data_IF_056956142097
#
_entry.id   IF_056956142097
#
_cell.length_a   1.000
_cell.length_b   1.000
_cell.length_c   1.000
_cell.angle_alpha   90.00
_cell.angle_beta   90.00
_cell.angle_gamma   90.00
#
_symmetry.space_group_name_H-M   'P 1'
#
loop_
_entity.id
_entity.type
_entity.pdbx_description
1 polymer ?
#
# COMPACT_ATOMS: atom_id res chain seq x y z
N UNK A 1 4.29 -24.40 15.76
CA UNK A 1 5.48 -23.12 15.66
C UNK A 1 5.04 -22.79 14.34
N UNK A 2 4.42 -21.59 14.14
CA UNK A 2 3.95 -21.11 12.71
C UNK A 2 5.11 -20.13 12.56
N UNK A 3 5.88 -20.09 12.38
CA UNK A 3 7.48 -19.23 12.55
C UNK A 3 7.25 -18.40 11.03
N UNK A 4 7.49 -18.88 9.93
CA UNK A 4 7.63 -18.56 8.63
C UNK A 4 6.49 -17.70 8.63
N UNK A 5 4.93 -17.51 9.07
CA UNK A 5 3.82 -17.06 8.85
C UNK A 5 3.45 -15.79 9.48
N UNK A 6 4.19 -16.43 11.13
CA UNK A 6 3.05 -15.41 12.30
C UNK A 6 4.56 -15.10 13.49
N UNK A 7 5.81 -15.12 12.70
CA UNK A 7 6.89 -15.54 13.86
C UNK A 7 7.63 -14.22 13.86
N UNK A 8 7.29 -13.16 13.08
CA UNK A 8 7.94 -11.73 13.66
C UNK A 8 7.00 -10.92 14.61
N UNK A 9 7.93 -10.47 15.94
CA UNK A 9 7.02 -9.25 16.30
C UNK A 9 7.91 -8.37 15.84
N UNK A 10 7.49 -7.16 15.68
CA UNK A 10 7.89 -6.13 15.20
C UNK A 10 7.11 -4.62 16.30
N UNK A 11 7.68 -3.71 16.48
CA UNK A 11 7.17 -2.38 16.63
C UNK A 11 6.71 -1.38 15.72
N UNK A 12 5.75 -0.57 15.67
CA UNK A 12 5.52 0.55 14.56
C UNK A 12 6.70 1.36 14.04
N UNK A 13 7.96 1.16 14.57
CA UNK A 13 8.76 1.87 14.41
C UNK A 13 9.71 0.85 13.38
N UNK A 14 10.03 -0.22 13.70
CA UNK A 14 10.11 -1.79 12.99
C UNK A 14 9.67 -1.53 11.94
N UNK A 15 7.97 -1.25 11.46
CA UNK A 15 7.48 -0.87 10.41
C UNK A 15 7.76 0.00 9.94
N UNK A 16 7.81 1.32 9.86
CA UNK A 16 8.51 2.48 9.58
C UNK A 16 9.88 2.29 8.74
N UNK A 17 10.89 1.51 9.38
CA UNK A 17 12.01 0.94 8.40
C UNK A 17 11.32 -0.17 7.33
N UNK A 18 11.17 -0.90 7.97
CA UNK A 18 10.79 -1.56 6.88
C UNK A 18 9.84 -1.60 5.57
N UNK A 19 8.86 -0.01 6.01
CA UNK A 19 8.36 0.30 4.17
C UNK A 19 9.47 1.44 4.16
N UNK A 20 10.41 1.85 4.75
CA UNK A 20 11.72 2.57 4.07
C UNK A 20 12.25 2.07 2.99
N UNK A 21 12.93 0.64 3.37
CA UNK A 21 13.25 -0.78 3.09
C UNK A 21 12.69 -0.72 2.17
N UNK A 22 11.36 -1.07 1.64
CA UNK A 22 10.28 -1.49 0.58
C UNK A 22 10.10 -0.25 -0.45
N UNK A 23 10.38 0.80 0.08
CA UNK A 23 10.36 2.28 -0.39
C UNK A 23 11.87 2.09 -1.35
N UNK A 24 12.42 1.70 -1.25
CA UNK A 24 13.89 1.73 -1.82
C UNK A 24 15.07 2.48 -1.29
N UNK A 25 14.91 2.89 0.09
CA UNK A 25 15.59 4.22 0.62
C UNK A 25 17.06 3.06 1.22
N UNK A 26 17.12 1.64 1.35
CA UNK A 26 17.86 0.92 1.86
C UNK A 26 18.79 0.06 0.80
N UNK A 27 19.03 0.46 -0.70
CA UNK A 27 19.12 -0.17 -1.61
C UNK A 27 20.19 -0.94 -1.38
N UNK A 28 20.89 -1.13 -0.02
CA UNK A 28 22.02 -2.52 0.09
C UNK A 28 21.62 -3.40 1.17
N UNK A 29 21.04 -2.71 1.21
CA UNK A 29 19.99 -3.81 1.88
C UNK A 29 18.76 -4.78 1.39
N UNK A 30 18.17 -4.09 0.56
CA UNK A 30 16.81 -4.66 -0.14
C UNK A 30 17.18 -3.53 -1.62
N UNK A 31 17.76 -4.78 -2.22
CA UNK A 31 17.82 -4.05 -3.69
C UNK A 31 16.85 -3.80 -4.28
N UNK A 32 16.52 -2.94 -5.42
CA UNK A 32 15.10 -2.87 -6.47
C UNK A 32 14.57 -3.80 -7.26
N UNK A 33 16.06 -5.16 -7.19
CA UNK A 33 15.46 -5.98 -7.80
C UNK A 33 14.59 -7.21 -7.30
N UNK A 34 14.99 -7.07 -5.82
CA UNK A 34 14.15 -7.98 -4.70
C UNK A 34 12.89 -7.28 -4.79
N UNK A 35 12.77 -5.82 -4.41
CA UNK A 35 11.21 -5.14 -4.14
C UNK A 35 10.55 -5.75 -5.66
N UNK A 36 10.91 -5.10 -6.61
CA UNK A 36 10.30 -5.98 -8.28
C UNK A 36 10.06 -7.19 -8.14
N UNK A 37 10.62 -8.23 -7.47
CA UNK A 37 10.55 -9.47 -7.59
C UNK A 37 9.21 -9.55 -7.42
N UNK A 38 9.36 -8.80 -5.78
CA UNK A 38 8.26 -9.36 -4.64
C UNK A 38 6.89 -9.22 -4.84
N UNK A 39 6.58 -8.02 -5.41
CA UNK A 39 5.87 -6.80 -5.41
C UNK A 39 5.57 -7.29 -7.42
N UNK A 40 5.83 -8.60 -7.86
CA UNK A 40 5.53 -8.82 -9.21
C UNK A 40 4.31 -9.03 -9.16
N UNK A 41 3.14 -9.06 -9.62
CA UNK A 41 1.84 -9.65 -9.55
C UNK A 41 1.76 -11.17 -10.29
N UNK A 42 1.62 -11.79 -9.59
CA UNK A 42 1.97 -13.29 -10.10
C UNK A 42 0.89 -14.35 -9.92
N UNK A 43 0.14 -14.49 -9.62
CA UNK A 43 -2.02 -15.30 -9.57
C UNK A 43 -2.82 -14.15 -9.10
N UNK A 44 -3.37 -14.21 -10.07
CA UNK A 44 -4.73 -13.07 -10.35
C UNK A 44 -5.98 -13.60 -9.11
N UNK A 45 -6.47 -12.69 -8.14
CA UNK A 45 -7.07 -13.02 -6.78
C UNK A 45 -8.00 -12.41 -6.38
N UNK A 46 -8.96 -12.75 -7.78
CA UNK A 46 -10.55 -12.53 -8.11
C UNK A 46 -11.28 -12.13 -6.49
N UNK A 47 -11.03 -13.08 -5.62
CA UNK A 47 -11.90 -12.97 -4.45
C UNK A 47 -11.29 -11.84 -3.38
N UNK A 48 -10.47 -10.56 -3.57
CA UNK A 48 -10.35 -9.82 -3.04
C UNK A 48 -10.93 -8.69 -3.26
N UNK A 49 -11.38 -8.74 -4.58
CA UNK A 49 -12.52 -7.83 -5.68
C UNK A 49 -13.77 -7.89 -4.86
N UNK A 50 -13.82 -9.20 -3.94
CA UNK A 50 -15.07 -8.68 -3.38
C UNK A 50 -15.18 -8.36 -1.49
N UNK A 51 -14.03 -7.99 -1.16
CA UNK A 51 -13.89 -8.01 0.28
C UNK A 51 -14.80 -6.11 0.59
N UNK A 52 -15.45 -6.58 1.31
CA UNK A 52 -16.55 -5.59 1.80
C UNK A 52 -16.10 -4.10 2.29
N UNK A 53 -14.89 -3.58 2.79
CA UNK A 53 -14.93 -2.43 2.50
C UNK A 53 -13.40 -1.88 1.29
N UNK A 54 -13.06 -2.87 0.39
CA UNK A 54 -12.17 -2.54 -0.20
C UNK A 54 -12.52 -2.51 -1.86
N UNK A 55 -13.77 -3.02 -2.09
CA UNK A 55 -14.46 -3.88 -3.26
C UNK A 55 -14.75 -2.79 -4.57
N UNK A 56 -15.11 -1.57 -3.84
CA UNK A 56 -15.45 -0.43 -4.46
C UNK A 56 -14.47 0.82 -4.86
N UNK A 57 -12.97 0.21 -4.45
CA UNK A 57 -11.57 1.02 -4.66
C UNK A 57 -11.16 -0.21 -5.79
N UNK A 58 -10.88 -1.60 -5.48
CA UNK A 58 -10.13 -2.22 -6.64
C UNK A 58 -10.98 -2.53 -7.54
N UNK A 59 -10.13 -2.32 -8.89
CA UNK A 59 -10.60 -3.13 -10.25
C UNK A 59 -9.46 -4.05 -10.49
N UNK A 60 -8.14 -4.48 -10.04
CA UNK A 60 -8.10 -5.73 -10.41
C UNK A 60 -6.78 -5.87 -8.83
N UNK A 61 -6.85 -7.48 -8.36
CA UNK A 61 -5.97 -7.80 -7.15
C UNK A 61 -5.23 -8.96 -7.98
N UNK A 62 -3.85 -9.01 -7.78
CA UNK A 62 -3.09 -10.37 -7.72
C UNK A 62 -2.31 -10.55 -6.25
N UNK A 63 -1.30 -11.69 -6.61
CA UNK A 63 -0.52 -12.11 -5.26
C UNK A 63 0.94 -12.14 -5.78
N UNK A 64 1.61 -11.34 -5.25
CA UNK A 64 3.29 -11.55 -5.89
C UNK A 64 4.01 -12.67 -4.48
N UNK A 65 5.20 -12.33 -4.24
CA UNK A 65 5.73 -13.02 -3.30
C UNK A 65 5.35 -12.31 -1.52
N UNK A 66 4.81 -12.44 -0.87
CA UNK A 66 4.64 -11.83 0.46
C UNK A 66 3.60 -10.61 0.49
N UNK A 67 2.74 -10.52 -0.99
CA UNK A 67 2.47 -9.23 -0.86
C UNK A 67 1.23 -9.33 -2.17
N UNK A 68 -0.53 -8.78 -1.61
CA UNK A 68 -1.11 -8.37 -2.47
C UNK A 68 -0.63 -7.18 -3.69
N UNK A 69 -1.08 -7.37 -4.53
CA UNK A 69 -1.06 -6.08 -5.47
C UNK A 69 -2.32 -5.99 -6.19
N UNK A 70 -2.66 -4.62 -5.69
CA UNK A 70 -3.79 -4.16 -5.88
C UNK A 70 -3.86 -3.18 -7.20
N UNK A 71 -4.91 -2.43 -7.91
CA UNK A 71 -4.96 -1.52 -8.44
C UNK A 71 -6.59 -0.98 -8.04
N UNK A 72 -5.77 0.28 -7.21
CA UNK A 72 -6.67 0.90 -6.09
C UNK A 72 -7.08 2.17 -6.81
N UNK A 73 -8.53 1.94 -7.41
CA UNK A 73 -8.87 2.77 -8.84
C UNK A 73 -7.92 3.74 -9.40
N UNK A 74 -6.80 3.05 -10.14
CA UNK A 74 -5.84 3.42 -11.23
C UNK A 74 -4.27 3.22 -10.31
N UNK A 75 -4.19 3.15 -8.99
CA UNK A 75 -3.01 3.25 -8.36
C UNK A 75 -2.89 1.77 -7.87
N UNK A 76 -1.25 1.50 -8.01
CA UNK A 76 -0.63 0.48 -7.56
C UNK A 76 -0.53 0.86 -6.24
N UNK A 77 -1.36 -0.58 -5.74
CA UNK A 77 -1.16 -0.42 -4.02
C UNK A 77 -0.66 -2.09 -3.74
N UNK A 78 0.80 -2.29 -3.15
CA UNK A 78 0.87 -3.49 -2.28
C UNK A 78 0.68 -3.15 -0.88
N UNK A 79 0.11 -4.35 -1.02
CA UNK A 79 -0.65 -4.57 0.39
C UNK A 79 -0.48 -6.38 1.43
N UNK A 80 -0.31 -5.68 2.68
CA UNK A 80 -0.38 -7.11 3.44
C UNK A 80 -1.21 -7.01 4.66
N UNK A 81 -2.26 -7.54 4.94
CA UNK A 81 -2.75 -8.07 6.67
C UNK A 81 -2.07 -8.85 7.07
N UNK A 82 -2.49 -9.11 8.93
CA UNK A 82 -2.05 -9.99 9.73
C UNK A 82 -3.26 -10.19 10.43
N UNK A 83 -3.16 -11.27 10.67
CA UNK A 83 -4.44 -11.41 12.22
C UNK A 83 -3.31 -12.51 12.70
N UNK A 84 -3.28 -12.43 14.12
CA UNK A 84 -3.00 -13.52 15.27
C UNK A 84 -3.90 -13.15 16.53
N UNK A 85 -3.97 -14.06 17.58
CA UNK A 85 -4.61 -13.74 18.48
C UNK A 85 -4.45 -13.04 18.94
N UNK A 86 -5.53 -11.86 19.62
CA UNK A 86 -5.48 -10.78 20.03
C UNK A 86 -4.90 -9.27 19.08
N UNK A 87 -4.61 -9.81 18.28
CA UNK A 87 -3.75 -8.57 17.47
C UNK A 87 -4.22 -8.67 15.97
N UNK A 88 -4.19 -7.50 15.32
CA UNK A 88 -4.40 -7.12 13.64
C UNK A 88 -3.73 -6.68 13.32
N UNK A 89 -2.95 -6.52 12.07
CA UNK A 89 -1.84 -5.52 11.91
C UNK A 89 -2.02 -5.28 10.21
N UNK A 90 -1.98 -4.38 9.31
CA UNK A 90 -2.10 -3.73 8.15
C UNK A 90 -0.62 -3.19 7.86
N UNK A 91 0.14 -3.23 6.38
CA UNK A 91 1.02 -2.73 5.92
C UNK A 91 1.27 -2.35 4.61
N UNK A 92 0.73 -1.19 3.89
CA UNK A 92 0.87 -1.22 2.80
C UNK A 92 2.27 0.13 2.33
N UNK A 93 2.11 -0.07 0.61
CA UNK A 93 2.86 1.10 0.43
C UNK A 93 2.55 1.14 -1.20
N UNK A 94 2.96 2.50 -1.41
CA UNK A 94 2.59 2.68 -3.65
C UNK A 94 3.98 3.51 -3.71
N UNK A 95 4.93 2.85 -4.65
CA UNK A 95 6.18 2.86 -4.80
C UNK A 95 5.80 4.54 -5.91
N UNK A 96 4.75 4.54 -6.38
CA UNK A 96 4.71 6.08 -7.48
C UNK A 96 4.39 7.15 -6.55
N UNK A 97 3.93 7.38 -5.19
CA UNK A 97 3.85 8.48 -4.86
C UNK A 97 5.18 8.47 -3.28
N UNK A 98 5.82 7.28 -3.16
CA UNK A 98 6.90 6.83 -2.28
C UNK A 98 6.35 7.08 -0.71
N UNK A 99 4.86 6.45 -0.80
CA UNK A 99 4.61 6.43 0.49
C UNK A 99 4.31 5.48 1.11
N UNK A 100 4.27 4.88 2.32
CA UNK A 100 4.08 4.05 3.17
C UNK A 100 3.30 4.45 4.33
N UNK A 101 2.51 2.66 4.63
CA UNK A 101 1.70 3.18 5.82
C UNK A 101 1.59 2.05 6.63
N UNK A 102 1.43 2.23 8.21
CA UNK A 102 1.22 0.41 8.80
C UNK A 102 0.38 1.15 9.85
N UNK A 103 -0.65 -0.22 10.10
CA UNK A 103 -1.26 0.18 11.32
C UNK A 103 -1.24 -0.99 12.23
N UNK A 104 -0.70 -1.54 13.40
CA UNK A 104 -0.94 -2.22 14.45
C UNK A 104 -1.89 -2.03 15.47
N UNK A 105 -2.72 -3.18 15.58
CA UNK A 105 -3.86 -3.22 16.75
C UNK A 105 -3.69 -4.46 17.48
N UNK A 106 -4.31 -3.84 18.84
CA UNK A 106 -3.42 -4.76 20.14
C UNK A 106 -5.09 -5.67 20.57
N UNK A 107 -6.18 -5.74 19.34
CA UNK A 107 -7.24 -5.73 19.03
C UNK A 107 -7.97 -6.87 17.74
N UNK A 108 -8.66 -7.68 18.51
CA UNK A 108 -9.11 -8.61 16.86
C UNK A 108 -10.44 -7.80 15.83
N UNK A 109 -10.39 -6.73 15.70
CA UNK A 109 -11.49 -5.65 15.35
C UNK A 109 -10.97 -5.95 13.76
N UNK A 110 -12.30 -6.03 12.73
CA UNK A 110 -12.38 -5.88 11.58
C UNK A 110 -12.38 -4.05 11.01
N UNK A 111 -12.38 -3.19 11.83
CA UNK A 111 -12.44 -2.15 11.61
C UNK A 111 -11.13 -1.74 10.93
N UNK A 112 -9.68 -2.28 11.36
CA UNK A 112 -8.29 -2.08 10.91
C UNK A 112 -8.68 -1.76 9.29
N UNK A 113 -9.35 -2.91 8.75
CA UNK A 113 -9.87 -3.11 7.13
C UNK A 113 -10.41 -1.53 6.51
N UNK A 114 -11.71 -1.65 7.14
CA UNK A 114 -11.86 0.12 7.06
C UNK A 114 -10.58 1.19 7.34
N UNK A 115 -10.41 1.28 7.96
CA UNK A 115 -9.19 2.15 7.99
C UNK A 115 -8.50 2.55 7.28
N UNK A 116 -7.64 1.40 7.01
CA UNK A 116 -6.43 0.90 5.86
C UNK A 116 -7.58 1.61 4.09
N UNK A 117 -8.65 1.46 3.98
CA UNK A 117 -9.09 1.55 2.85
C UNK A 117 -9.48 2.87 2.67
N UNK A 118 -9.92 3.35 3.71
CA UNK A 118 -10.33 4.69 3.66
C UNK A 118 -9.16 6.36 3.61
N UNK A 119 -7.93 5.41 4.58
CA UNK A 119 -6.56 5.76 4.61
C UNK A 119 -6.08 6.26 2.45
N UNK A 120 -6.11 5.27 2.20
CA UNK A 120 -5.65 4.88 1.05
C UNK A 120 -6.97 6.04 -0.23
N UNK A 121 -8.06 5.88 0.07
CA UNK A 121 -8.91 6.81 -0.68
C UNK A 121 -8.86 7.80 -0.68
N UNK A 122 -8.54 8.41 0.63
CA UNK A 122 -8.37 9.76 0.87
C UNK A 122 -6.89 10.10 0.05
N UNK A 123 -5.93 9.39 0.41
CA UNK A 123 -4.30 9.77 0.06
C UNK A 123 -4.27 9.90 -1.52
N UNK A 124 -5.27 8.80 -2.09
CA UNK A 124 -5.11 9.09 -3.39
C UNK A 124 -5.73 10.08 -4.15
N UNK A 125 -6.95 10.21 -3.83
CA UNK A 125 -7.67 12.10 -4.02
C UNK A 125 -6.93 12.81 -4.03
N UNK A 126 -6.48 13.24 -2.71
CA UNK A 126 -5.27 14.16 -2.21
C UNK A 126 -4.54 14.86 -3.38
N UNK A 127 -3.63 13.31 -3.65
CA UNK A 127 -2.75 13.67 -4.83
C UNK A 127 -3.45 13.72 -5.86
N UNK A 128 -4.32 12.83 -6.56
CA UNK A 128 -5.04 13.75 -7.63
C UNK A 128 -5.35 14.97 -7.78
N UNK A 129 -6.20 15.51 -6.46
CA UNK A 129 -5.98 16.82 -6.50
C UNK A 129 -4.88 18.10 -6.74
N UNK A 130 -4.12 17.82 -5.90
CA UNK A 130 -2.82 18.51 -6.07
C UNK A 130 -2.06 18.19 -7.66
N UNK A 131 -2.36 17.02 -8.51
CA UNK A 131 -1.64 16.89 -9.63
C UNK A 131 -2.41 18.01 -11.34
N UNK A 132 -3.68 18.15 -10.35
CA UNK A 132 -4.89 18.75 -11.33
C UNK A 132 -4.57 20.29 -11.52
N UNK A 133 -4.23 20.49 -9.90
CA UNK A 133 -3.97 21.86 -9.84
C UNK A 133 -2.46 22.66 -10.50
N UNK A 134 -1.63 21.64 -9.92
CA UNK A 134 -0.38 22.08 -10.92
C UNK A 134 0.04 22.08 -12.19
N UNK A 135 -1.27 21.08 -12.83
CA UNK A 135 -1.14 20.95 -14.46
C UNK A 135 -2.12 22.72 -14.29
N UNK A 136 -2.91 23.00 -13.87
CA UNK A 136 -3.68 24.15 -14.27
C UNK A 136 -2.85 25.03 -14.27
N UNK A 137 -2.27 25.61 -13.02
CA UNK A 137 -1.38 26.84 -12.65
C UNK A 137 -0.11 26.48 -14.12
N UNK A 138 0.16 25.45 -14.19
CA UNK A 138 1.29 25.43 -15.38
C UNK A 138 0.89 25.74 -17.26
N UNK A 139 -0.67 25.45 -17.17
CA UNK A 139 -1.11 25.95 -18.55
C UNK A 139 -1.41 27.00 -18.38
N UNK A 140 -1.96 28.14 -17.23
CA UNK A 140 -1.92 29.36 -17.16
C UNK A 140 -0.62 30.10 -17.22
N UNK A 141 0.31 29.80 -16.56
CA UNK A 141 1.67 30.18 -16.65
C UNK A 141 2.02 30.12 -18.33
N UNK A 142 2.03 29.24 -19.07
CA UNK A 142 2.00 29.57 -20.25
C UNK A 142 1.91 30.41 -21.36
N UNK A 143 0.05 30.38 -20.90
CA UNK A 143 -1.07 31.04 -21.65
C UNK A 143 -0.63 32.74 -21.59
N UNK A 144 0.37 33.28 -20.25
CA UNK A 144 0.71 34.51 -20.34
C UNK A 144 2.40 34.73 -20.94
N UNK A 145 2.80 33.87 -21.27
CA UNK A 145 3.68 34.47 -22.29
C UNK A 145 4.23 34.41 -23.42
N UNK A 146 2.67 34.56 -24.01
CA UNK A 146 2.66 34.45 -25.43
C UNK A 146 1.81 36.11 -25.20
#
# INVERSE_FOLDING_TARGET
RFSPAAGVNASIRDMEVWLRAMLGEYPHLVSNDLITQVTTPRVKTKRELNRRQWRQHLRDAHYGLGWRIYDFNGHKLNYHGGWVQGYRADVAFTPDYQAGYAMLMNAESNLINGFTADFWQRFFTEQEQQQQIAKANQRALLNTAE
#
